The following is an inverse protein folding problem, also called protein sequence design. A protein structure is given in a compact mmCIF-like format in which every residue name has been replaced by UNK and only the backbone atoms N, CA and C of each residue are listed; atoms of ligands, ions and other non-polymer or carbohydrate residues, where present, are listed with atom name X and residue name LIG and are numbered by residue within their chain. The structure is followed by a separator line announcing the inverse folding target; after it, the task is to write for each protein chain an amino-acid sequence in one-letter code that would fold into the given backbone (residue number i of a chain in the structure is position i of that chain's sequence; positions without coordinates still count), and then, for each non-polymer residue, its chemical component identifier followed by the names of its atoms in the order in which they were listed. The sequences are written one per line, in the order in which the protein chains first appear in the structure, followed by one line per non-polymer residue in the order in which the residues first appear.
data_IF_115908849354
#
_entry.id   IF_115908849354
#
_cell.length_a   1.000
_cell.length_b   1.000
_cell.length_c   1.000
_cell.angle_alpha   90.00
_cell.angle_beta   90.00
_cell.angle_gamma   90.00
#
_symmetry.space_group_name_H-M   'P 1'
#
loop_
_entity.id
_entity.type
_entity.pdbx_description
1 polymer ?
#
# COMPACT_ATOMS: atom_id res chain seq x y z
N UNK A 1 19.07 -33.06 -13.82
CA UNK A 1 18.39 -31.56 -13.71
C UNK A 1 19.72 -31.30 -14.06
N UNK A 2 19.89 -29.92 -15.32
CA UNK A 2 20.78 -29.41 -15.79
C UNK A 2 20.16 -27.88 -15.11
N UNK A 3 21.20 -27.11 -14.40
CA UNK A 3 21.06 -25.62 -13.98
C UNK A 3 21.99 -24.83 -15.12
N UNK A 4 20.96 -24.23 -15.44
CA UNK A 4 21.77 -22.88 -16.31
C UNK A 4 22.29 -21.80 -15.69
N UNK A 5 23.26 -21.14 -15.59
CA UNK A 5 23.05 -19.70 -15.12
C UNK A 5 23.45 -18.48 -15.69
N UNK A 6 23.06 -17.44 -15.48
CA UNK A 6 22.93 -16.51 -16.66
C UNK A 6 23.63 -15.19 -15.43
N UNK A 7 24.56 -14.87 -15.95
CA UNK A 7 25.85 -13.73 -15.24
C UNK A 7 25.36 -12.18 -16.05
N UNK A 8 24.90 -11.07 -15.16
CA UNK A 8 25.16 -9.63 -15.66
C UNK A 8 25.79 -8.51 -15.40
N UNK A 9 27.01 -8.22 -15.27
CA UNK A 9 28.20 -7.69 -14.73
C UNK A 9 28.86 -8.25 -13.64
N UNK A 10 28.89 -9.79 -13.88
CA UNK A 10 30.26 -10.42 -13.36
C UNK A 10 28.86 -11.11 -12.24
N UNK A 11 27.36 -10.53 -12.11
CA UNK A 11 26.91 -11.28 -10.90
C UNK A 11 26.00 -12.51 -11.67
N UNK A 12 25.03 -13.40 -10.77
CA UNK A 12 24.11 -14.26 -11.62
C UNK A 12 22.88 -13.30 -11.23
N UNK A 13 22.31 -13.11 -12.46
CA UNK A 13 21.27 -12.81 -12.90
C UNK A 13 19.82 -13.31 -12.74
N UNK A 14 20.26 -14.59 -13.49
CA UNK A 14 19.25 -15.49 -13.68
C UNK A 14 19.58 -17.28 -13.13
N UNK A 15 18.35 -18.26 -12.68
CA UNK A 15 19.05 -19.57 -12.65
C UNK A 15 17.81 -20.07 -13.59
N UNK A 16 18.55 -20.73 -14.61
CA UNK A 16 17.60 -21.25 -15.26
C UNK A 16 17.53 -23.22 -14.63
N UNK A 17 16.37 -23.53 -14.03
CA UNK A 17 16.24 -25.09 -13.52
C UNK A 17 15.14 -25.43 -15.09
N UNK A 18 15.74 -26.99 -15.14
CA UNK A 18 15.24 -27.63 -16.29
C UNK A 18 13.57 -27.93 -16.53
N UNK A 19 12.69 -27.01 -15.89
CA UNK A 19 11.63 -26.51 -15.97
C UNK A 19 11.31 -25.07 -16.82
N UNK A 20 10.10 -24.84 -16.74
CA UNK A 20 9.50 -23.53 -17.25
C UNK A 20 9.89 -22.40 -16.97
N UNK A 21 10.49 -22.83 -15.26
CA UNK A 21 10.69 -21.60 -14.38
C UNK A 21 11.71 -20.97 -14.16
N UNK A 22 12.11 -19.57 -14.49
CA UNK A 22 13.52 -19.25 -14.12
C UNK A 22 13.95 -18.41 -13.18
N UNK A 23 14.45 -18.10 -12.17
CA UNK A 23 14.63 -17.61 -10.60
C UNK A 23 15.47 -16.50 -11.08
N UNK A 24 14.57 -14.93 -11.02
CA UNK A 24 15.66 -13.74 -11.65
C UNK A 24 15.57 -13.53 -9.56
N UNK A 25 17.06 -12.73 -9.78
CA UNK A 25 17.47 -12.33 -9.12
C UNK A 25 16.44 -10.92 -8.47
N UNK A 26 15.67 -11.17 -7.21
CA UNK A 26 15.02 -10.03 -7.06
C UNK A 26 15.78 -8.58 -6.40
N UNK A 27 15.41 -7.51 -6.78
CA UNK A 27 15.93 -6.48 -6.13
C UNK A 27 15.46 -6.06 -4.66
N UNK A 28 16.93 -5.56 -4.15
CA UNK A 28 16.80 -5.00 -2.84
C UNK A 28 15.23 -4.75 -2.07
N UNK A 29 14.81 -3.67 -2.86
CA UNK A 29 13.17 -3.63 -2.40
C UNK A 29 12.07 -4.64 -2.97
N UNK A 30 12.80 -5.18 -3.34
CA UNK A 30 11.48 -6.66 -4.07
C UNK A 30 11.82 -7.68 -2.39
N UNK A 31 12.63 -7.39 -1.09
CA UNK A 31 12.88 -8.63 -0.50
C UNK A 31 11.67 -8.35 0.35
N UNK A 32 11.06 -9.61 0.98
CA UNK A 32 9.85 -9.35 1.86
C UNK A 32 9.90 -8.38 3.14
N UNK A 33 11.17 -8.68 3.50
CA UNK A 33 11.57 -7.73 4.96
C UNK A 33 11.56 -6.30 4.43
N UNK A 34 11.84 -5.56 3.55
CA UNK A 34 11.79 -4.13 2.79
C UNK A 34 10.41 -3.97 2.78
N UNK A 35 9.60 -4.57 2.22
CA UNK A 35 8.05 -4.64 1.76
C UNK A 35 7.69 -4.22 3.34
N UNK A 36 7.40 -5.20 4.27
CA UNK A 36 6.86 -5.55 5.50
C UNK A 36 6.98 -4.63 6.05
N UNK A 37 8.53 -3.96 6.21
CA UNK A 37 9.05 -3.08 6.91
C UNK A 37 8.03 -1.55 6.27
N UNK A 38 8.03 -1.19 5.34
CA UNK A 38 7.22 -0.14 4.79
C UNK A 38 6.20 -0.60 5.17
N UNK A 39 5.66 -1.32 4.79
CA UNK A 39 3.73 -1.68 5.00
C UNK A 39 3.37 -1.23 6.44
N UNK A 40 4.12 -1.95 7.44
CA UNK A 40 4.11 -2.03 8.86
C UNK A 40 4.50 -0.04 9.47
N UNK A 41 5.28 0.09 8.75
CA UNK A 41 5.64 2.02 9.23
C UNK A 41 4.35 2.81 8.70
N UNK A 42 3.99 2.54 7.34
CA UNK A 42 2.88 2.86 7.06
C UNK A 42 1.73 2.65 7.89
N UNK A 43 1.38 1.34 8.03
CA UNK A 43 -0.06 1.01 8.86
C UNK A 43 -0.10 1.27 10.03
N UNK A 44 0.90 1.63 11.15
CA UNK A 44 1.10 1.95 12.37
C UNK A 44 1.04 3.61 12.10
N UNK A 45 1.59 4.34 10.89
CA UNK A 45 1.65 6.01 10.95
C UNK A 45 -0.20 6.09 10.24
N UNK A 46 -0.69 5.46 9.80
CA UNK A 46 -2.31 5.32 9.64
C UNK A 46 -3.10 5.39 10.65
N UNK A 47 -2.99 4.47 12.03
CA UNK A 47 -3.42 4.02 12.76
C UNK A 47 -3.77 5.15 13.99
N UNK A 48 -2.27 5.40 14.18
CA UNK A 48 -1.94 7.09 14.98
C UNK A 48 -2.46 8.32 14.30
N UNK A 49 -2.49 7.98 13.05
CA UNK A 49 -3.48 9.28 12.52
C UNK A 49 -4.84 9.13 12.81
N UNK A 50 -5.54 7.50 12.23
CA UNK A 50 -7.06 7.50 13.10
C UNK A 50 -7.52 7.97 14.37
N UNK A 51 -6.13 7.53 15.25
CA UNK A 51 -6.62 7.73 16.45
C UNK A 51 -6.73 9.30 16.64
N UNK A 52 -5.50 9.62 16.66
CA UNK A 52 -5.11 11.29 16.54
C UNK A 52 -6.80 12.12 16.23
N UNK A 53 -7.41 11.69 15.30
CA UNK A 53 -8.45 11.88 14.80
C UNK A 53 -9.47 11.85 15.72
N UNK A 54 -9.94 10.62 15.99
CA UNK A 54 -10.82 9.96 17.12
C UNK A 54 -10.79 11.04 17.88
N UNK A 55 -9.68 10.85 19.43
CA UNK A 55 -9.29 11.82 19.81
C UNK A 55 -9.58 13.51 19.88
N UNK A 56 -9.34 13.89 19.04
CA UNK A 56 -9.86 15.09 18.58
C UNK A 56 -10.88 15.40 18.41
N UNK A 57 -11.61 14.62 18.00
CA UNK A 57 -13.65 14.88 17.56
C UNK A 57 -14.22 14.30 19.27
N UNK A 58 -13.69 13.69 19.99
CA UNK A 58 -13.98 13.87 21.21
C UNK A 58 -13.59 14.89 22.22
N UNK A 59 -12.67 15.23 22.12
CA UNK A 59 -12.13 16.70 22.65
C UNK A 59 -13.13 18.06 22.16
N UNK A 60 -14.12 17.63 22.49
CA UNK A 60 -15.49 18.85 21.93
C UNK A 60 -14.88 20.40 21.87
N UNK A 61 -13.74 20.51 21.29
CA UNK A 61 -13.42 22.26 20.64
C UNK A 61 -14.22 22.79 20.06
N UNK A 62 -14.52 24.26 21.00
CA UNK A 62 -15.35 25.23 20.00
C UNK A 62 -14.78 25.60 18.78
N UNK A 63 -13.41 25.07 18.56
CA UNK A 63 -13.31 25.83 17.25
C UNK A 63 -13.56 24.47 16.18
N UNK A 64 -14.71 24.84 15.56
CA UNK A 64 -15.54 24.51 14.21
C UNK A 64 -14.14 24.04 13.38
N UNK A 65 -12.77 23.29 13.58
CA UNK A 65 -12.68 22.84 12.34
C UNK A 65 -13.19 22.19 11.22
N UNK A 66 -13.55 22.94 9.97
CA UNK A 66 -13.95 21.98 9.13
C UNK A 66 -13.65 21.14 8.75
N UNK A 67 -14.28 20.04 8.76
CA UNK A 67 -13.89 18.89 8.29
C UNK A 67 -13.14 18.98 6.94
N UNK A 68 -11.72 19.07 6.75
CA UNK A 68 -11.21 19.55 5.33
C UNK A 68 -10.97 18.62 4.58
N UNK A 69 -10.79 19.21 3.33
CA UNK A 69 -10.67 18.28 2.45
C UNK A 69 -9.79 17.26 2.23
N UNK A 70 -8.54 17.31 3.08
CA UNK A 70 -7.25 16.78 3.54
C UNK A 70 -7.51 15.50 4.93
N UNK A 71 -8.42 15.72 5.50
CA UNK A 71 -9.10 14.89 6.44
C UNK A 71 -9.93 13.55 5.89
N UNK A 72 -10.86 14.08 4.76
CA UNK A 72 -11.63 13.59 3.94
C UNK A 72 -11.30 11.95 3.13
N UNK A 73 -10.05 13.10 2.14
CA UNK A 73 -9.19 11.87 1.44
C UNK A 73 -7.72 10.99 2.24
N UNK A 74 -7.46 11.50 3.67
CA UNK A 74 -6.67 10.70 4.20
C UNK A 74 -7.69 9.54 4.78
N UNK A 75 -8.61 9.87 5.23
CA UNK A 75 -10.13 8.81 5.89
C UNK A 75 -10.53 7.55 4.59
N UNK A 76 -10.43 8.11 3.53
CA UNK A 76 -10.91 7.37 2.61
C UNK A 76 -9.69 6.36 2.17
N UNK A 77 -8.57 6.97 1.71
CA UNK A 77 -7.15 6.21 1.59
C UNK A 77 -7.03 5.26 2.55
N UNK A 78 -7.23 5.54 4.06
CA UNK A 78 -6.86 4.81 5.08
C UNK A 78 -7.89 3.40 4.83
N UNK A 79 -8.93 3.88 4.77
CA UNK A 79 -10.16 3.04 4.83
C UNK A 79 -10.20 1.56 3.66
N UNK A 80 -9.57 2.36 2.38
CA UNK A 80 -9.20 1.75 1.37
C UNK A 80 -7.81 1.02 1.26
N UNK A 81 -6.96 1.59 2.22
CA UNK A 81 -5.69 0.51 2.25
C UNK A 81 -5.83 -1.02 3.35
N UNK A 82 -6.70 -0.53 4.56
CA UNK A 82 -7.08 -1.51 5.07
C UNK A 82 -8.28 -2.32 4.83
N UNK A 83 -9.12 -1.74 3.91
CA UNK A 83 -10.21 -3.18 3.37
C UNK A 83 -9.44 -3.91 1.85
N UNK A 84 -8.27 -3.42 1.70
CA UNK A 84 -7.37 -3.93 0.34
C UNK A 84 -6.51 -5.04 1.27
N UNK A 85 -6.32 -4.60 2.48
CA UNK A 85 -4.96 -5.67 3.26
C UNK A 85 -5.94 -6.87 4.06
N UNK A 86 -7.37 -6.47 4.47
CA UNK A 86 -8.13 -7.27 5.27
C UNK A 86 -8.64 -8.16 4.05
N UNK A 87 -8.76 -7.87 2.99
CA UNK A 87 -9.58 -8.44 1.40
C UNK A 87 -8.25 -9.51 1.34
N UNK A 88 -6.71 -9.20 1.21
CA UNK A 88 -5.75 -9.65 0.52
C UNK A 88 -5.48 -10.95 1.51
N UNK A 89 -5.49 -10.31 2.93
CA UNK A 89 -5.35 -12.07 4.10
C UNK A 89 -6.46 -12.79 3.55
N UNK A 90 -8.16 -12.38 3.87
CA UNK A 90 -8.70 -13.45 3.95
C UNK A 90 -8.63 -13.91 2.30
N UNK A 91 -8.21 -13.58 1.16
CA UNK A 91 -7.85 -14.38 -0.04
C UNK A 91 -6.86 -15.35 -0.07
N UNK A 92 -5.67 -15.23 1.03
CA UNK A 92 -4.28 -15.94 1.11
C UNK A 92 -4.89 -17.10 1.63
N UNK A 93 -5.35 -16.28 2.67
CA UNK A 93 -5.71 -17.28 4.03
C UNK A 93 -6.74 -18.47 3.92
N UNK A 94 -8.06 -18.66 2.70
CA UNK A 94 -9.02 -19.18 2.15
C UNK A 94 -8.03 -20.22 1.49
N UNK A 95 -7.46 -21.39 2.40
CA UNK A 95 -6.48 -22.77 1.68
C UNK A 95 -8.04 -23.47 1.04
N UNK A 96 -7.33 -24.13 -0.18
CA UNK A 96 -8.60 -25.59 -0.55
C UNK A 96 -7.58 -26.59 0.00
N UNK A 97 -8.82 -27.34 0.99
CA UNK A 97 -8.31 -28.61 1.61
C UNK A 97 -7.32 -29.89 1.31
N UNK A 98 -7.35 -29.93 -0.47
CA UNK A 98 -7.27 -30.73 -1.21
C UNK A 98 -5.50 -30.30 -1.41
N UNK A 99 -5.33 -29.16 -1.56
CA UNK A 99 -4.07 -28.85 -2.67
C UNK A 99 -3.01 -27.78 -1.70
N UNK A 100 -4.00 -27.43 -0.53
CA UNK A 100 -2.90 -27.19 0.71
C UNK A 100 -2.67 -25.41 0.34
N UNK A 101 -3.02 -24.76 -0.90
CA UNK A 101 -3.32 -23.67 -2.24
C UNK A 101 -3.88 -22.62 -1.58
N UNK A 102 -4.01 -21.52 -2.09
CA UNK A 102 -5.22 -20.74 -1.67
C UNK A 102 -6.47 -20.61 -3.08
N UNK A 103 -7.48 -20.83 -2.08
CA UNK A 103 -8.80 -21.35 -3.43
C UNK A 103 -8.83 -20.02 -4.70
N UNK A 104 -8.39 -19.07 -4.93
CA UNK A 104 -8.28 -18.27 -5.67
C UNK A 104 -7.17 -18.65 -7.12
N UNK A 105 -6.58 -19.46 -6.66
CA UNK A 105 -5.71 -20.28 -7.51
C UNK A 105 -6.79 -21.07 -8.25
N UNK A 106 -7.58 -21.77 -8.26
CA UNK A 106 -8.98 -22.53 -8.79
C UNK A 106 -10.14 -22.28 -9.06
N UNK A 107 -10.25 -20.48 -8.65
CA UNK A 107 -11.85 -19.91 -9.64
C UNK A 107 -11.31 -19.39 -10.61
N UNK A 108 -12.34 -19.58 -11.75
CA UNK A 108 -12.53 -18.74 -12.80
C UNK A 108 -12.30 -17.34 -12.11
N UNK A 109 -11.71 -16.32 -12.86
CA UNK A 109 -11.60 -15.04 -12.12
C UNK A 109 -10.48 -14.65 -11.45
N UNK A 110 -10.11 -15.52 -10.51
CA UNK A 110 -9.01 -14.72 -10.08
C UNK A 110 -9.68 -14.13 -8.10
N UNK A 111 -8.80 -12.98 -8.40
CA UNK A 111 -8.68 -12.24 -7.38
C UNK A 111 -10.14 -11.14 -7.96
N UNK A 112 -11.36 -10.93 -6.83
CA UNK A 112 -12.52 -9.98 -7.16
C UNK A 112 -12.01 -8.95 -7.98
N UNK A 113 -13.26 -8.75 -8.37
CA UNK A 113 -13.00 -7.72 -9.72
C UNK A 113 -13.19 -6.38 -8.31
N UNK A 114 -13.33 -6.12 -7.34
CA UNK A 114 -13.11 -5.12 -6.08
C UNK A 114 -11.74 -5.41 -5.96
N UNK A 115 -11.09 -6.35 -5.52
CA UNK A 115 -9.88 -6.32 -5.50
C UNK A 115 -8.75 -6.02 -6.29
N UNK A 116 -9.31 -6.42 -7.82
CA UNK A 116 -8.33 -5.53 -8.79
C UNK A 116 -8.72 -3.93 -9.05
N UNK A 117 -9.44 -3.19 -8.59
CA UNK A 117 -9.83 -1.41 -8.96
C UNK A 117 -9.87 -0.96 -7.74
N UNK A 118 -9.59 -1.94 -6.67
CA UNK A 118 -9.15 -0.73 -5.31
C UNK A 118 -7.67 -0.43 -5.36
N UNK A 119 -6.71 -1.22 -5.78
CA UNK A 119 -5.15 -0.18 -6.62
C UNK A 119 -5.77 0.96 -6.41
N UNK A 120 -5.99 0.93 -8.14
CA UNK A 120 -5.96 1.96 -8.83
C UNK A 120 -7.18 2.87 -8.02
N UNK A 121 -7.67 2.85 -7.41
CA UNK A 121 -8.98 4.03 -6.55
C UNK A 121 -7.37 4.78 -5.72
N UNK A 122 -6.70 3.71 -4.88
CA UNK A 122 -5.78 4.11 -3.90
C UNK A 122 -4.30 5.09 -5.17
N UNK A 123 -4.17 4.50 -5.56
CA UNK A 123 -3.33 5.66 -6.46
C UNK A 123 -3.91 6.79 -6.71
N UNK A 124 -5.50 7.10 -7.30
CA UNK A 124 -6.07 8.16 -7.47
C UNK A 124 -6.11 9.04 -6.32
N UNK A 125 -6.44 8.24 -5.37
CA UNK A 125 -6.48 9.45 -3.83
C UNK A 125 -5.38 9.55 -3.28
N UNK A 126 -4.34 8.98 -3.56
CA UNK A 126 -2.87 9.45 -3.18
C UNK A 126 -2.22 10.58 -4.74
N UNK A 127 -2.43 10.70 -5.17
CA UNK A 127 -2.38 11.89 -6.58
C UNK A 127 -3.16 12.86 -6.29
N UNK A 128 -4.25 12.52 -5.71
CA UNK A 128 -4.95 14.03 -5.12
C UNK A 128 -4.28 14.44 -3.44
N UNK A 129 -4.00 13.33 -2.93
CA UNK A 129 -3.46 13.47 -1.27
C UNK A 129 -2.31 14.50 -1.63
N UNK A 130 -1.41 14.29 -2.82
CA UNK A 130 0.07 14.71 -2.99
C UNK A 130 -0.52 16.50 -3.27
N UNK A 131 -1.55 16.31 -4.37
CA UNK A 131 -1.58 17.83 -5.08
C UNK A 131 -2.42 18.44 -3.48
N UNK A 132 -3.09 18.48 -2.84
CA UNK A 132 -3.43 18.75 -1.62
C UNK A 132 -2.40 18.82 -0.82
N UNK A 133 -1.32 18.63 -0.70
CA UNK A 133 -0.48 18.66 0.31
C UNK A 133 0.76 19.56 -0.55
N UNK A 134 0.81 20.20 -1.58
CA UNK A 134 1.59 21.27 -2.39
C UNK A 134 0.86 22.40 -2.14
N UNK A 135 -0.50 22.17 -2.02
CA UNK A 135 -1.30 23.50 -2.20
C UNK A 135 -1.33 24.33 -0.83
N UNK A 136 -1.41 23.21 0.15
CA UNK A 136 -1.33 23.71 1.92
C UNK A 136 -0.38 23.70 2.04
N UNK A 137 0.74 23.48 1.37
CA UNK A 137 2.20 24.69 2.11
C UNK A 137 2.05 25.35 1.54
N UNK A 138 1.87 26.07 0.16
CA UNK A 138 2.01 27.15 -0.62
C UNK A 138 1.06 28.27 -0.29
N UNK A 139 -0.51 27.76 0.68
CA UNK A 139 -1.34 28.68 0.95
C UNK A 139 -1.42 28.37 1.95
N UNK A 140 -0.44 28.23 2.99
CA UNK A 140 -0.12 28.37 4.70
C UNK A 140 -1.10 28.04 4.98
N UNK A 141 -2.27 26.94 4.89
CA UNK A 141 -3.42 26.47 5.58
C UNK A 141 -3.35 25.87 6.51
N UNK A 142 -3.75 26.33 7.46
CA UNK A 142 -3.35 25.32 8.76
C UNK A 142 -2.49 25.30 9.36
N UNK A 143 -2.39 24.75 11.15
CA UNK A 143 -0.77 25.19 11.52
C UNK A 143 0.34 24.20 10.53
N UNK A 144 1.64 24.84 11.27
CA UNK A 144 2.37 23.89 10.72
C UNK A 144 2.77 22.80 11.02
N UNK A 145 2.05 21.88 12.26
CA UNK A 145 1.70 20.62 12.71
C UNK A 145 1.29 20.02 12.42
N UNK A 146 -0.11 20.40 11.69
CA UNK A 146 -1.21 19.55 10.15
C UNK A 146 -0.38 19.55 9.27
N UNK A 147 0.47 20.52 9.06
CA UNK A 147 1.34 20.58 7.43
C UNK A 147 2.44 19.16 7.19
N UNK A 148 2.73 19.15 8.68
CA UNK A 148 3.88 18.60 8.88
C UNK A 148 3.19 16.53 8.77
N UNK A 149 2.05 17.03 9.79
CA UNK A 149 1.53 15.47 9.76
C UNK A 149 0.41 14.82 8.39
N UNK A 150 0.46 16.32 7.72
CA UNK A 150 -0.27 15.54 6.46
C UNK A 150 0.54 15.27 5.27
N UNK A 151 2.25 15.77 5.42
CA UNK A 151 3.11 15.52 4.44
C UNK A 151 3.24 13.83 4.75
N UNK A 152 3.30 13.40 6.15
CA UNK A 152 4.14 11.87 6.34
C UNK A 152 2.82 11.55 6.14
N UNK A 153 1.46 11.36 6.45
CA UNK A 153 0.70 10.97 5.55
C UNK A 153 0.35 10.78 4.16
N UNK A 154 0.88 11.57 3.24
CA UNK A 154 0.89 11.59 2.02
C UNK A 154 1.83 10.42 1.41
N UNK A 155 3.15 11.26 2.19
CA UNK A 155 4.57 10.09 2.03
C UNK A 155 3.88 8.40 2.36
N UNK A 156 3.41 7.88 3.13
CA UNK A 156 2.87 7.04 3.42
C UNK A 156 1.90 6.62 2.42
N UNK A 157 0.83 6.94 2.07
CA UNK A 157 0.08 6.96 0.70
C UNK A 157 0.83 6.55 -0.48
N UNK A 158 1.79 7.44 -1.00
CA UNK A 158 2.62 7.40 -1.91
C UNK A 158 3.41 5.65 -1.97
N UNK A 159 4.24 5.62 -0.79
CA UNK A 159 5.17 4.62 -0.35
C UNK A 159 4.31 3.46 -1.02
N UNK A 160 2.91 3.10 -0.30
CA UNK A 160 2.22 2.23 -0.42
C UNK A 160 1.98 1.75 -2.02
N UNK A 161 1.35 2.94 -2.67
CA UNK A 161 1.10 2.77 -4.02
C UNK A 161 2.32 2.54 -4.93
N UNK A 162 3.43 2.91 -4.59
CA UNK A 162 4.47 2.80 -4.99
C UNK A 162 4.67 0.88 -4.89
N UNK A 163 4.57 0.27 -3.91
CA UNK A 163 5.26 -1.23 -3.64
C UNK A 163 3.97 -1.69 -4.48
N UNK A 164 2.75 -0.88 -4.21
CA UNK A 164 1.68 -1.60 -5.39
C UNK A 164 1.84 -1.44 -6.47
N UNK A 165 2.56 -0.49 -7.63
CA UNK A 165 3.20 -0.70 -8.81
C UNK A 165 3.82 -1.60 -9.12
N UNK A 166 5.18 -1.41 -8.05
CA UNK A 166 5.95 -2.64 -8.44
C UNK A 166 6.16 -3.83 -8.29
N UNK A 167 4.92 -4.44 -7.62
CA UNK A 167 3.75 -5.90 -7.69
C UNK A 167 2.87 -5.82 -8.78
N UNK A 168 2.87 -4.94 -9.35
CA UNK A 168 1.70 -4.81 -10.98
C UNK A 168 0.75 -5.26 -10.48
N UNK A 169 0.22 -4.25 -9.23
CA UNK A 169 -1.08 -4.45 -8.50
C UNK A 169 -2.04 -3.56 -9.26
N UNK A 170 -1.03 -2.28 -10.10
CA UNK A 170 -1.72 -0.85 -10.90
C UNK A 170 -1.61 -1.00 -12.17
#
# INVERSE_FOLDING_TARGET
NKIALSFSDGRVSQIHTGGPHSLIRASWYETPEYVLMILLTAAVFMIITLLGWAVGLLRRSKTRHRFGLQKLLGSLFILGFFSLAMNLIGTLTDIHPDFGVPRTFFTEGGLSEGLMRLPTALGILASLMVAIMFVSWIRKAGSIWMRIHYTFLTLSAVSVVWLMWVFNFL
#
